data_IF_557315985772
#
_entry.id   IF_557315985772
#
_cell.length_a   1.000
_cell.length_b   1.000
_cell.length_c   1.000
_cell.angle_alpha   90.00
_cell.angle_beta   90.00
_cell.angle_gamma   90.00
#
_symmetry.space_group_name_H-M   'P 1'
#
loop_
_entity.id
_entity.type
_entity.pdbx_description
1 polymer ?
#
# COMPACT_ATOMS: atom_id res chain seq x y z
N UNK A 1 13.36 1.71 0.46
CA UNK A 1 12.73 0.51 0.92
C UNK A 1 11.42 1.20 -0.42
N UNK A 2 10.63 0.03 -0.78
CA UNK A 2 9.72 -0.03 -1.31
C UNK A 2 8.56 -0.66 -0.43
N UNK A 3 7.62 -0.31 -0.27
CA UNK A 3 6.31 -0.87 0.63
C UNK A 3 5.46 -1.92 -0.39
N UNK A 4 4.90 -2.61 -0.26
CA UNK A 4 3.64 -3.20 -0.89
C UNK A 4 2.91 -4.20 -0.07
N UNK A 5 2.06 -4.34 -0.73
CA UNK A 5 0.65 -5.24 -0.34
C UNK A 5 0.09 -5.26 -1.72
N UNK A 6 -0.81 -6.59 -1.02
CA UNK A 6 -2.08 -7.18 -2.24
C UNK A 6 -3.01 -5.79 -1.76
N UNK A 7 -4.00 -5.65 -3.70
CA UNK A 7 -4.61 -4.59 -3.76
C UNK A 7 -5.94 -4.67 -2.74
N UNK A 8 -6.42 -6.07 -2.69
CA UNK A 8 -7.70 -6.10 -1.78
C UNK A 8 -7.34 -6.13 -0.47
N UNK A 9 -6.22 -6.38 -0.04
CA UNK A 9 -5.59 -5.59 1.61
C UNK A 9 -5.66 -4.12 2.08
N UNK A 10 -5.34 -3.57 0.76
CA UNK A 10 -4.89 -2.06 0.65
C UNK A 10 -6.56 -1.70 0.44
N UNK A 11 -7.59 -2.34 -0.26
CA UNK A 11 -8.51 -1.82 -0.33
C UNK A 11 -9.45 -1.72 1.26
N UNK A 12 -9.23 -3.20 1.92
CA UNK A 12 -10.15 -3.54 2.86
C UNK A 12 -9.81 -2.65 4.03
N UNK A 13 -8.57 -2.04 3.90
CA UNK A 13 -8.32 -0.87 4.76
C UNK A 13 -8.59 0.44 4.32
N UNK A 14 -8.17 1.16 3.57
CA UNK A 14 -9.03 1.96 2.77
C UNK A 14 -10.71 1.88 3.38
N UNK A 15 -11.46 1.18 3.08
CA UNK A 15 -12.80 0.86 3.28
C UNK A 15 -12.89 1.22 4.42
N UNK A 16 -12.54 0.53 5.56
CA UNK A 16 -12.51 0.47 7.05
C UNK A 16 -13.03 2.02 7.20
N UNK A 17 -11.30 2.42 7.22
CA UNK A 17 -11.31 3.88 7.18
C UNK A 17 -12.02 5.08 6.69
N UNK A 18 -12.79 4.71 5.75
CA UNK A 18 -14.27 5.21 5.01
C UNK A 18 -15.39 5.43 5.58
N UNK A 19 -15.84 4.24 6.57
CA UNK A 19 -16.68 3.24 7.07
C UNK A 19 -16.76 4.32 8.53
N UNK A 20 -15.62 3.91 9.41
CA UNK A 20 -15.00 4.14 10.36
C UNK A 20 -15.60 5.94 10.42
N UNK A 21 -15.24 6.53 9.20
CA UNK A 21 -15.34 8.13 9.12
C UNK A 21 -16.81 8.04 8.53
N UNK A 22 -17.68 7.15 9.06
CA UNK A 22 -19.25 7.54 8.29
C UNK A 22 -19.43 7.28 7.31
N UNK A 23 -18.89 6.93 6.23
CA UNK A 23 -19.31 7.21 4.78
C UNK A 23 -19.45 5.90 4.51
N UNK A 24 -21.26 5.83 3.64
CA UNK A 24 -21.25 4.44 3.31
C UNK A 24 -21.02 4.38 1.55
N UNK A 25 -19.76 3.88 2.01
CA UNK A 25 -19.24 2.79 0.30
C UNK A 25 -19.02 1.77 0.11
N UNK A 26 -19.37 1.03 -0.87
CA UNK A 26 -19.27 -0.02 -1.30
C UNK A 26 -17.89 -0.90 -1.39
N UNK A 27 -17.78 -2.12 -0.99
CA UNK A 27 -16.14 -2.66 -0.68
C UNK A 27 -15.49 -2.93 -2.61
N UNK A 28 -16.12 -2.94 -3.35
CA UNK A 28 -15.97 -3.58 -4.48
C UNK A 28 -15.62 -2.13 -5.52
N UNK A 29 -16.67 -1.21 -5.22
CA UNK A 29 -15.95 0.16 -5.53
C UNK A 29 -14.52 0.21 -5.09
N UNK A 30 -14.29 0.45 -4.17
CA UNK A 30 -13.11 0.79 -3.58
C UNK A 30 -11.72 -0.04 -3.78
N UNK A 31 -12.05 -1.19 -3.94
CA UNK A 31 -11.25 -2.33 -4.86
C UNK A 31 -10.85 -1.71 -6.03
N UNK A 32 -12.04 -1.43 -6.76
CA UNK A 32 -11.38 -0.95 -8.40
C UNK A 32 -11.07 0.31 -8.45
N UNK A 33 -11.02 1.12 -7.63
CA UNK A 33 -10.33 2.36 -7.59
C UNK A 33 -9.34 2.06 -7.19
N UNK A 34 -8.98 1.31 -5.96
CA UNK A 34 -7.54 1.09 -5.57
C UNK A 34 -6.61 0.11 -6.59
N UNK A 35 -7.22 -0.67 -7.79
CA UNK A 35 -6.43 -1.06 -8.91
C UNK A 35 -6.12 -0.51 -10.09
N UNK A 36 -7.36 0.67 -10.41
CA UNK A 36 -7.10 1.21 -11.37
C UNK A 36 -6.42 2.50 -11.02
N UNK A 37 -6.00 3.33 -9.68
CA UNK A 37 -5.17 3.82 -9.36
C UNK A 37 -4.03 3.44 -9.69
N UNK A 38 -4.01 1.76 -9.50
CA UNK A 38 -2.63 1.22 -9.09
C UNK A 38 -1.70 0.96 -10.87
N UNK A 39 -3.21 0.85 -11.61
CA UNK A 39 -2.28 0.65 -13.12
C UNK A 39 -2.08 2.21 -13.44
N UNK A 40 -2.71 2.85 -13.41
CA UNK A 40 -2.37 4.74 -13.73
C UNK A 40 -1.29 5.23 -12.86
N UNK A 41 -0.97 4.87 -11.66
CA UNK A 41 0.73 5.52 -11.03
C UNK A 41 1.51 4.18 -11.53
N UNK A 42 1.38 3.12 -12.09
CA UNK A 42 2.31 1.61 -12.59
C UNK A 42 2.96 2.62 -14.38
N UNK A 43 1.78 2.68 -14.72
CA UNK A 43 2.21 3.29 -16.39
C UNK A 43 2.55 4.59 -16.96
N UNK A 44 2.16 5.30 -15.54
CA UNK A 44 2.29 6.58 -15.97
C UNK A 44 3.88 7.27 -16.66
N UNK A 45 3.74 7.64 -17.68
CA UNK A 45 4.86 8.20 -18.41
C UNK A 45 5.77 8.88 -17.32
N UNK A 46 5.46 10.22 -16.45
CA UNK A 46 6.38 10.47 -15.93
C UNK A 46 6.28 9.88 -14.09
N UNK A 47 7.39 9.52 -14.18
CA UNK A 47 7.62 8.63 -12.76
C UNK A 47 6.75 8.33 -12.44
N UNK A 48 6.78 6.40 -12.99
CA UNK A 48 6.44 5.29 -12.74
C UNK A 48 6.60 5.10 -11.22
N UNK A 49 5.29 4.46 -10.91
CA UNK A 49 5.74 4.32 -9.50
C UNK A 49 6.38 2.19 -9.77
N UNK A 50 7.55 2.49 -9.23
CA UNK A 50 8.30 1.31 -9.30
C UNK A 50 9.56 1.27 -8.36
N UNK A 51 9.57 0.01 -7.74
CA UNK A 51 11.07 -0.21 -6.96
C UNK A 51 12.01 0.63 -7.81
N UNK A 52 13.47 1.51 -6.70
CA UNK A 52 14.43 1.63 -7.72
C UNK A 52 15.37 0.32 -7.20
N UNK A 53 16.15 0.63 -8.00
CA UNK A 53 17.45 -0.54 -8.12
C UNK A 53 17.92 -0.72 -6.58
N UNK A 54 17.73 0.06 -5.97
CA UNK A 54 18.49 -0.31 -4.47
C UNK A 54 17.73 -0.38 -3.54
N UNK A 55 16.17 -0.45 -3.70
CA UNK A 55 15.27 -0.31 -2.92
C UNK A 55 14.85 -2.10 -2.58
N UNK A 56 14.70 -2.10 -0.99
CA UNK A 56 14.11 -3.22 -0.56
C UNK A 56 12.79 -3.66 -0.52
N UNK A 57 12.53 -4.31 -0.98
CA UNK A 57 10.81 -4.57 -0.86
C UNK A 57 10.67 -5.27 -0.25
N UNK A 58 9.38 -4.35 0.83
CA UNK A 58 8.68 -4.94 2.11
C UNK A 58 7.65 -5.06 2.02
N UNK A 59 6.63 -6.61 2.17
CA UNK A 59 5.11 -6.70 1.95
C UNK A 59 4.69 -6.44 3.27
N UNK A 60 3.43 -5.82 3.61
CA UNK A 60 2.88 -4.89 4.57
C UNK A 60 1.54 -5.59 4.82
N UNK A 61 1.32 -6.78 3.57
CA UNK A 61 0.07 -7.66 3.53
C UNK A 61 -0.20 -7.93 5.10
N UNK A 62 -0.09 -8.41 6.13
CA UNK A 62 0.30 -9.17 6.88
C UNK A 62 0.70 -8.14 8.13
N UNK A 63 0.96 -7.46 8.20
CA UNK A 63 1.90 -6.54 9.28
C UNK A 63 0.96 -5.23 9.84
N UNK A 64 0.99 -5.16 10.93
CA UNK A 64 0.16 -4.08 11.63
C UNK A 64 1.08 -3.24 11.69
N UNK A 65 1.15 -1.54 11.71
CA UNK A 65 1.12 -0.51 11.36
C UNK A 65 2.91 -0.71 12.80
N UNK A 66 2.67 -1.23 13.56
CA UNK A 66 3.67 -1.27 14.83
C UNK A 66 5.12 -2.04 14.15
N UNK A 67 4.59 -3.13 13.92
CA UNK A 67 5.51 -4.32 12.73
C UNK A 67 6.06 -3.83 11.68
N UNK A 68 4.94 -3.09 10.89
CA UNK A 68 6.15 -2.63 9.73
C UNK A 68 7.07 -1.84 10.12
N UNK A 69 6.99 -0.73 11.13
CA UNK A 69 7.61 0.53 11.66
C UNK A 69 9.08 -0.21 12.29
N UNK A 70 9.20 -1.52 13.18
CA UNK A 70 9.79 -2.22 13.65
C UNK A 70 10.78 -2.99 12.26
N UNK A 71 10.46 -3.35 11.73
CA UNK A 71 11.23 -3.97 9.92
C UNK A 71 11.86 -2.27 9.38
N UNK A 72 11.08 -1.40 9.56
CA UNK A 72 11.90 -0.32 8.57
C UNK A 72 13.18 0.01 9.76
N UNK A 73 13.05 0.37 11.03
CA UNK A 73 13.63 0.38 11.77
C UNK A 73 15.18 -0.53 11.74
N UNK A 74 14.40 -1.77 12.02
CA UNK A 74 16.01 -2.68 12.02
C UNK A 74 16.53 -2.82 10.67
N UNK A 75 15.99 -2.34 9.17
CA UNK A 75 16.75 -2.27 8.05
C UNK A 75 17.72 -0.96 8.22
N UNK A 76 17.04 0.08 8.44
CA UNK A 76 17.68 1.47 8.77
C UNK A 76 19.14 1.03 9.99
N UNK A 77 19.20 -0.03 11.17
CA UNK A 77 20.07 -0.12 12.18
C UNK A 77 21.52 -1.45 11.20
N UNK A 78 21.04 -2.16 10.45
CA UNK A 78 21.72 -2.23 9.19
C UNK A 78 22.95 -2.35 8.81
N UNK A 79 22.15 -0.66 7.94
CA UNK A 79 23.27 0.06 7.43
C UNK A 79 24.69 0.80 8.28
#
# INVERSE_FOLDING_TARGET
MFLSAAPEQRAARRWRDLVDKGQNVDFQQVLRETKERDEIDTNRADSPLRPAGDALTLDTGQLTVDQVVEKILEQLRRC
#
